data_IF_558482476954
#
_entry.id   IF_558482476954
#
_cell.length_a   1.000
_cell.length_b   1.000
_cell.length_c   1.000
_cell.angle_alpha   90.00
_cell.angle_beta   90.00
_cell.angle_gamma   90.00
#
_symmetry.space_group_name_H-M   'P 1'
#
loop_
_entity.id
_entity.type
_entity.pdbx_description
1 polymer ?
#
# COMPACT_ATOMS: atom_id res chain seq x y z
N UNK A 1 -1.68 11.22 9.47
CA UNK A 1 -2.86 12.07 9.67
C UNK A 1 -3.78 11.37 11.06
N UNK A 2 -4.34 10.90 10.65
CA UNK A 2 -5.85 10.29 11.43
C UNK A 2 -6.01 9.26 10.49
N UNK A 3 -6.29 9.47 9.29
CA UNK A 3 -6.58 8.40 8.69
C UNK A 3 -5.42 8.30 7.89
N UNK A 4 -5.28 6.41 7.48
CA UNK A 4 -4.43 5.73 6.51
C UNK A 4 -4.58 6.53 4.94
N UNK A 5 -3.00 6.97 4.73
CA UNK A 5 -2.94 7.10 2.92
C UNK A 5 -2.56 6.07 2.20
N UNK A 6 -2.76 5.92 0.93
CA UNK A 6 -2.14 5.23 -0.29
C UNK A 6 -1.55 5.71 -1.23
N UNK A 7 -0.45 5.71 -1.98
CA UNK A 7 -0.28 6.00 -3.46
C UNK A 7 1.07 5.14 -3.99
N UNK A 8 0.28 5.16 -5.61
CA UNK A 8 1.57 4.54 -5.93
C UNK A 8 2.78 4.54 -5.66
N UNK A 9 3.83 3.78 -5.64
CA UNK A 9 5.20 4.13 -5.22
C UNK A 9 6.40 3.14 -6.58
N UNK A 10 5.78 2.52 -7.59
CA UNK A 10 6.55 1.83 -8.51
C UNK A 10 7.57 2.78 -9.38
N UNK A 11 7.75 3.99 -9.32
CA UNK A 11 8.64 4.58 -9.77
C UNK A 11 9.71 5.48 -8.86
N UNK A 12 9.20 5.60 -7.75
CA UNK A 12 9.71 6.18 -6.53
C UNK A 12 10.81 5.18 -5.63
N UNK A 13 10.60 4.09 -6.12
CA UNK A 13 11.50 2.88 -5.19
C UNK A 13 13.25 2.67 -5.75
N UNK A 14 14.01 3.42 -5.08
CA UNK A 14 15.35 3.14 -5.88
C UNK A 14 16.22 2.65 -5.24
N UNK A 15 16.50 1.26 -5.14
CA UNK A 15 16.92 0.42 -4.34
C UNK A 15 18.28 0.10 -4.74
N UNK A 16 19.51 0.32 -3.96
CA UNK A 16 20.70 0.76 -4.43
C UNK A 16 21.14 -0.60 -4.16
N UNK A 17 21.31 -1.29 -3.46
CA UNK A 17 21.66 -2.88 -3.21
C UNK A 17 21.84 -4.22 -3.98
N UNK A 18 19.93 -4.07 -3.93
CA UNK A 18 19.04 -5.11 -4.89
C UNK A 18 18.04 -4.78 -5.27
N UNK A 19 17.76 -4.62 -6.74
CA UNK A 19 16.47 -4.10 -7.67
C UNK A 19 15.41 -4.97 -6.92
N UNK A 20 14.16 -4.16 -6.85
CA UNK A 20 13.18 -4.79 -6.58
C UNK A 20 12.47 -5.52 -7.91
N UNK A 21 12.36 -6.74 -7.25
CA UNK A 21 12.02 -7.35 -8.45
C UNK A 21 10.72 -8.12 -8.34
N UNK A 22 9.49 -7.76 -7.59
CA UNK A 22 8.14 -8.07 -7.55
C UNK A 22 7.51 -7.87 -8.75
N UNK A 23 6.41 -8.81 -9.03
CA UNK A 23 5.26 -8.83 -10.01
C UNK A 23 4.37 -7.80 -9.78
N UNK A 24 3.63 -6.91 -10.76
CA UNK A 24 2.60 -6.01 -10.04
C UNK A 24 2.63 -4.91 -9.54
N UNK A 25 1.76 -4.04 -9.38
CA UNK A 25 2.34 -2.89 -8.79
C UNK A 25 2.68 -2.49 -7.24
N UNK A 26 3.18 -1.44 -7.09
CA UNK A 26 4.15 -1.11 -6.18
C UNK A 26 2.47 -0.25 -5.10
N UNK A 27 2.60 -0.35 -4.32
CA UNK A 27 1.99 0.96 -3.28
C UNK A 27 2.54 0.77 -2.13
N UNK A 28 2.49 2.24 -1.66
CA UNK A 28 3.38 2.97 -0.37
C UNK A 28 2.17 3.18 0.55
N UNK A 29 1.68 2.34 1.92
CA UNK A 29 0.42 3.36 2.85
C UNK A 29 0.96 4.01 3.94
N UNK A 30 0.88 5.29 3.78
CA UNK A 30 0.99 5.70 5.67
C UNK A 30 -0.11 5.25 6.40
N UNK A 31 0.11 4.91 7.43
CA UNK A 31 -0.41 4.19 8.14
C UNK A 31 -1.10 5.36 9.81
N UNK A 32 -2.18 5.39 9.35
CA UNK A 32 -2.77 6.52 10.36
C UNK A 32 -3.10 5.93 11.93
N UNK A 33 -4.52 6.43 12.70
CA UNK A 33 -4.37 6.28 13.80
C UNK A 33 -5.90 5.99 13.88
N UNK A 34 -6.31 5.09 12.67
CA UNK A 34 -7.75 4.89 12.75
C UNK A 34 -7.76 3.09 13.77
N UNK A 35 -8.89 2.71 13.88
CA UNK A 35 -9.27 1.76 14.26
C UNK A 35 -8.42 0.61 13.32
N UNK A 36 -7.56 -0.59 13.32
CA UNK A 36 -6.82 -0.99 12.75
C UNK A 36 -7.93 -1.79 11.82
N UNK A 37 -9.02 -2.46 12.35
CA UNK A 37 -9.61 -3.32 11.88
C UNK A 37 -10.54 -2.75 11.15
N UNK A 38 -10.88 -1.20 10.67
CA UNK A 38 -11.19 -0.54 10.01
C UNK A 38 -10.81 -0.48 8.41
N UNK A 39 -9.48 -0.01 8.84
CA UNK A 39 -8.26 -0.07 8.00
C UNK A 39 -8.25 -1.88 7.06
N UNK A 40 -8.18 -2.97 7.87
CA UNK A 40 -8.15 -3.99 7.39
C UNK A 40 -9.55 -4.11 6.64
N UNK A 41 -10.35 -4.04 6.96
CA UNK A 41 -11.50 -4.30 6.35
C UNK A 41 -11.79 -3.33 4.89
N UNK A 42 -11.33 -2.03 5.13
CA UNK A 42 -11.41 -1.60 3.75
C UNK A 42 -10.39 -1.62 2.60
N UNK A 43 -9.52 -2.22 2.99
CA UNK A 43 -7.88 -2.78 1.73
C UNK A 43 -8.65 -4.12 1.57
N UNK A 44 -9.29 -4.87 2.31
CA UNK A 44 -9.47 -5.85 1.94
C UNK A 44 -10.76 -5.90 0.95
N UNK A 45 -11.86 -4.92 1.06
CA UNK A 45 -12.81 -4.56 0.04
C UNK A 45 -11.84 -4.16 -1.51
N UNK A 46 -10.98 -3.24 -1.27
CA UNK A 46 -10.50 -2.93 -2.22
C UNK A 46 -9.44 -3.64 -2.87
N UNK A 47 -8.83 -4.86 -2.28
CA UNK A 47 -7.79 -5.56 -3.08
C UNK A 47 -9.26 -6.48 -3.48
N UNK A 48 -10.07 -6.90 -3.25
CA UNK A 48 -10.82 -8.23 -3.40
C UNK A 48 -11.58 -7.44 -5.05
N UNK A 49 -11.47 -6.39 -5.21
CA UNK A 49 -11.93 -6.05 -6.32
C UNK A 49 -11.03 -6.01 -7.45
N UNK A 50 -9.92 -6.52 -7.30
CA UNK A 50 -9.12 -6.54 -8.71
C UNK A 50 -8.68 -7.89 -9.23
N UNK A 51 -9.24 -9.03 -8.06
CA UNK A 51 -9.85 -10.92 -8.37
C UNK A 51 -10.31 -10.67 -10.04
#
# INVERSE_FOLDING_TARGET
>A
GYESLITPSDRQIMRTVRKWSAEGPLLRLSIGLEHPDDLIADLEQGLAKLA
#
